data_IF_758073972755
#
_entry.id   IF_758073972755
#
_cell.length_a   1.000
_cell.length_b   1.000
_cell.length_c   1.000
_cell.angle_alpha   90.00
_cell.angle_beta   90.00
_cell.angle_gamma   90.00
#
_symmetry.space_group_name_H-M   'P 1'
#
loop_
_entity.id
_entity.type
_entity.pdbx_description
1 polymer ?
#
# COMPACT_ATOMS: atom_id res chain seq x y z
N UNK A 1 -51.34 51.52 -19.55
CA UNK A 1 -51.87 50.62 -19.87
C UNK A 1 -52.61 49.30 -19.79
N UNK A 2 -54.05 49.64 -20.05
CA UNK A 2 -55.28 48.76 -19.35
C UNK A 2 -55.11 47.51 -19.28
N UNK A 3 -55.36 46.79 -17.90
CA UNK A 3 -55.81 45.02 -18.11
C UNK A 3 -56.50 44.64 -18.62
N UNK A 4 -57.60 45.43 -19.41
CA UNK A 4 -59.09 44.63 -20.03
C UNK A 4 -58.66 43.27 -21.21
N UNK A 5 -57.49 43.16 -21.65
CA UNK A 5 -57.31 41.92 -22.44
C UNK A 5 -56.87 40.85 -21.71
N UNK A 6 -56.44 40.85 -20.01
CA UNK A 6 -56.09 40.45 -19.52
C UNK A 6 -57.04 39.41 -19.01
N UNK A 7 -58.22 40.47 -18.95
CA UNK A 7 -59.85 39.36 -18.76
C UNK A 7 -60.56 38.84 -19.62
N UNK A 8 -60.35 39.30 -20.43
CA UNK A 8 -61.33 38.34 -21.61
C UNK A 8 -60.81 37.04 -22.62
N UNK A 9 -59.55 36.53 -21.61
CA UNK A 9 -58.71 35.30 -21.71
C UNK A 9 -60.08 34.10 -21.64
N UNK A 10 -60.29 33.44 -21.75
CA UNK A 10 -61.16 32.74 -21.55
C UNK A 10 -60.60 30.71 -20.85
N UNK A 11 -61.46 30.42 -19.82
CA UNK A 11 -60.39 29.62 -19.20
C UNK A 11 -60.19 28.83 -20.23
N UNK A 12 -60.70 28.17 -21.46
CA UNK A 12 -59.86 27.16 -22.08
C UNK A 12 -58.69 27.29 -22.37
N UNK A 13 -58.50 28.90 -22.51
CA UNK A 13 -57.08 29.62 -23.15
C UNK A 13 -55.54 29.45 -21.93
N UNK A 14 -56.60 29.40 -20.51
CA UNK A 14 -55.63 28.99 -19.30
C UNK A 14 -55.35 27.62 -19.16
N UNK A 15 -55.11 26.96 -19.87
CA UNK A 15 -54.74 25.21 -19.91
C UNK A 15 -55.36 24.79 -18.98
N UNK A 16 -56.40 25.01 -17.98
CA UNK A 16 -57.59 23.96 -17.07
C UNK A 16 -57.99 23.23 -17.50
N UNK A 17 -57.00 21.91 -17.72
CA UNK A 17 -58.09 20.55 -17.70
C UNK A 17 -59.16 20.50 -16.84
N UNK A 18 -60.36 19.77 -17.64
CA UNK A 18 -62.26 19.95 -16.93
C UNK A 18 -61.53 18.42 -15.85
N UNK A 19 -62.21 19.47 -14.53
CA UNK A 19 -61.87 17.96 -13.31
C UNK A 19 -63.41 17.39 -13.38
N UNK A 20 -63.43 16.41 -12.53
CA UNK A 20 -64.64 15.37 -13.07
C UNK A 20 -65.91 15.64 -11.81
N UNK A 21 -65.05 16.48 -10.83
CA UNK A 21 -66.05 16.70 -9.55
C UNK A 21 -66.34 18.07 -9.84
N UNK A 22 -66.92 18.84 -8.88
CA UNK A 22 -67.09 20.42 -9.51
C UNK A 22 -66.02 20.83 -8.41
N UNK A 23 -64.90 22.37 -8.40
CA UNK A 23 -63.76 22.41 -7.96
C UNK A 23 -65.02 23.53 -6.98
N UNK A 24 -64.42 23.62 -5.83
CA UNK A 24 -65.11 24.32 -4.69
C UNK A 24 -65.00 26.18 -4.93
N UNK A 25 -64.45 26.27 -5.84
CA UNK A 25 -64.47 27.53 -5.96
C UNK A 25 -65.51 27.80 -7.04
N UNK A 26 -66.20 26.75 -7.72
CA UNK A 26 -68.22 27.22 -8.48
C UNK A 26 -69.01 27.01 -7.59
N UNK A 27 -70.03 27.15 -8.03
CA UNK A 27 -71.12 27.23 -7.39
C UNK A 27 -71.95 26.25 -7.70
N UNK A 28 -72.23 25.85 -6.58
CA UNK A 28 -73.28 24.64 -6.79
C UNK A 28 -74.51 24.93 -8.09
N UNK A 29 -75.01 23.57 -8.58
CA UNK A 29 -76.04 23.68 -10.00
C UNK A 29 -76.93 24.73 -9.44
N UNK A 30 -77.95 25.32 -9.70
CA UNK A 30 -79.14 26.40 -9.40
C UNK A 30 -80.61 25.19 -8.73
N UNK A 31 -80.76 24.57 -9.11
CA UNK A 31 -81.12 22.83 -9.19
C UNK A 31 -80.76 22.56 -7.78
N UNK A 32 -79.66 22.55 -7.15
CA UNK A 32 -79.54 21.73 -6.01
C UNK A 32 -79.12 22.73 -4.93
N UNK A 33 -78.72 23.76 -5.06
CA UNK A 33 -79.14 24.91 -4.24
C UNK A 33 -79.78 24.66 -2.53
N UNK A 34 -81.03 24.39 -3.19
CA UNK A 34 -82.48 24.06 -2.25
C UNK A 34 -82.44 22.55 -1.78
N UNK A 35 -82.19 22.25 -2.37
CA UNK A 35 -82.33 20.34 -2.29
C UNK A 35 -81.73 19.69 -1.58
N UNK A 36 -82.18 19.31 -0.20
CA UNK A 36 -82.11 18.69 0.91
C UNK A 36 -82.86 17.17 0.30
N UNK A 37 -82.19 16.40 1.15
CA UNK A 37 -82.21 14.85 1.04
C UNK A 37 -83.15 14.61 1.92
N UNK A 38 -84.26 13.99 1.75
CA UNK A 38 -85.03 13.72 2.75
C UNK A 38 -84.79 12.32 3.34
N UNK A 39 -84.54 11.98 4.45
CA UNK A 39 -84.48 10.50 5.05
C UNK A 39 -85.55 9.48 4.24
N UNK A 40 -85.45 7.77 3.67
CA UNK A 40 -85.77 7.18 3.25
C UNK A 40 -86.45 6.44 4.48
N UNK A 41 -88.10 6.98 4.65
CA UNK A 41 -89.12 5.90 5.35
C UNK A 41 -88.35 4.53 5.68
N UNK A 42 -88.46 4.46 7.31
CA UNK A 42 -88.16 3.20 7.97
C UNK A 42 -89.64 2.41 8.81
N UNK A 43 -89.45 1.11 8.24
CA UNK A 43 -90.02 0.31 9.23
C UNK A 43 -89.56 0.52 10.81
N UNK A 44 -90.36 0.66 11.62
CA UNK A 44 -89.96 0.24 13.15
C UNK A 44 -89.74 -0.79 13.02
N UNK A 45 -90.26 -1.65 13.57
CA UNK A 45 -89.83 -3.37 13.24
C UNK A 45 -88.85 -3.60 12.65
N UNK A 46 -88.65 -3.47 11.72
CA UNK A 46 -87.31 -3.88 10.86
C UNK A 46 -85.97 -3.61 11.61
N UNK A 47 -86.14 -2.08 11.61
CA UNK A 47 -85.28 -1.05 12.21
C UNK A 47 -84.58 -1.75 14.07
N UNK A 48 -85.64 -2.05 14.44
CA UNK A 48 -85.25 -2.67 16.04
C UNK A 48 -84.45 -3.90 15.82
N UNK A 49 -85.19 -4.48 14.69
CA UNK A 49 -84.63 -5.97 14.52
C UNK A 49 -83.15 -6.02 13.52
N UNK A 50 -82.89 -4.62 12.90
CA UNK A 50 -81.86 -4.73 12.24
C UNK A 50 -80.51 -4.48 13.09
N UNK A 51 -80.95 -3.67 14.06
CA UNK A 51 -79.95 -2.71 15.06
C UNK A 51 -79.40 -4.10 15.86
N UNK A 52 -80.61 -4.96 16.28
CA UNK A 52 -80.15 -5.98 17.35
C UNK A 52 -79.41 -7.22 16.65
N UNK A 53 -79.92 -7.52 15.32
CA UNK A 53 -78.65 -8.29 14.73
C UNK A 53 -77.34 -7.59 14.19
N UNK A 54 -77.26 -6.15 14.47
CA UNK A 54 -76.05 -5.60 13.89
C UNK A 54 -75.01 -5.92 14.75
N UNK A 55 -75.29 -5.71 16.35
CA UNK A 55 -74.58 -5.45 17.41
C UNK A 55 -74.09 -6.78 17.60
N UNK A 56 -75.33 -8.13 17.55
CA UNK A 56 -74.56 -9.50 17.52
C UNK A 56 -74.16 -9.71 16.64
N UNK A 57 -73.84 -9.66 15.16
CA UNK A 57 -73.13 -9.64 14.22
C UNK A 57 -71.94 -8.78 14.55
N UNK A 58 -71.79 -7.76 14.93
CA UNK A 58 -70.41 -7.35 15.44
C UNK A 58 -69.38 -7.53 16.75
N UNK A 59 -70.49 -8.19 16.89
CA UNK A 59 -69.51 -9.14 18.57
C UNK A 59 -69.12 -9.67 17.86
N UNK A 60 -69.54 -11.12 17.29
CA UNK A 60 -69.11 -12.54 17.08
C UNK A 60 -67.90 -11.92 16.09
N UNK A 61 -67.88 -10.85 14.97
CA UNK A 61 -66.74 -10.51 13.88
C UNK A 61 -65.41 -9.64 14.95
N UNK A 62 -66.10 -9.22 15.60
CA UNK A 62 -65.01 -8.62 16.60
C UNK A 62 -63.66 -9.99 17.41
N UNK A 63 -64.91 -11.00 17.95
CA UNK A 63 -64.35 -11.80 18.12
C UNK A 63 -63.33 -12.60 17.39
N UNK A 64 -63.70 -12.84 16.14
CA UNK A 64 -63.37 -13.46 15.47
C UNK A 64 -61.85 -13.03 14.54
N UNK A 65 -61.99 -11.15 14.84
CA UNK A 65 -60.97 -10.39 14.86
C UNK A 65 -59.79 -10.45 15.20
N UNK A 66 -60.21 -10.79 16.74
CA UNK A 66 -59.06 -11.01 18.07
C UNK A 66 -58.59 -12.07 17.78
N UNK A 67 -59.41 -12.99 17.55
CA UNK A 67 -58.79 -14.60 17.19
C UNK A 67 -57.83 -14.41 16.09
N UNK A 68 -57.84 -13.57 15.42
CA UNK A 68 -56.43 -13.70 14.38
C UNK A 68 -55.48 -12.65 14.49
N UNK A 69 -55.70 -11.66 15.46
CA UNK A 69 -54.52 -10.69 15.72
C UNK A 69 -53.78 -11.76 16.92
N UNK A 70 -54.58 -11.87 17.55
CA UNK A 70 -53.87 -13.23 18.13
C UNK A 70 -52.71 -14.13 17.83
N UNK A 71 -53.34 -14.93 16.34
CA UNK A 71 -52.74 -16.02 16.18
C UNK A 71 -51.60 -15.16 15.29
N UNK A 72 -51.90 -13.77 14.70
CA UNK A 72 -50.55 -12.93 13.51
C UNK A 72 -49.52 -12.74 14.58
N UNK A 73 -50.40 -12.70 16.22
CA UNK A 73 -49.15 -11.63 17.09
C UNK A 73 -48.25 -13.55 17.28
N UNK A 74 -48.73 -14.36 17.69
CA UNK A 74 -48.00 -15.95 18.44
C UNK A 74 -46.93 -16.44 16.86
N UNK A 75 -47.25 -16.11 15.76
CA UNK A 75 -47.00 -16.80 14.86
C UNK A 75 -45.40 -15.74 14.81
N UNK A 76 -45.73 -14.52 14.97
CA UNK A 76 -44.46 -13.54 14.72
C UNK A 76 -43.59 -14.19 15.76
N UNK A 77 -43.97 -13.82 17.54
CA UNK A 77 -43.15 -14.30 18.13
C UNK A 77 -42.27 -15.54 18.27
N UNK A 78 -43.17 -16.68 17.93
CA UNK A 78 -42.67 -17.65 17.60
C UNK A 78 -41.37 -17.33 15.78
N UNK A 79 -41.70 -17.21 14.96
CA UNK A 79 -40.93 -16.39 14.31
C UNK A 79 -39.47 -15.76 14.63
N UNK A 80 -39.84 -14.81 15.73
CA UNK A 80 -38.52 -14.28 16.15
C UNK A 80 -37.85 -15.28 17.02
N UNK A 81 -38.47 -15.69 17.76
CA UNK A 81 -37.82 -16.58 18.54
C UNK A 81 -36.86 -17.62 18.07
N UNK A 82 -37.82 -18.67 17.01
CA UNK A 82 -36.79 -19.60 16.28
C UNK A 82 -35.85 -18.92 15.40
N UNK A 83 -36.19 -17.67 14.75
CA UNK A 83 -34.48 -16.94 14.20
C UNK A 83 -33.36 -16.53 14.93
N UNK A 84 -33.93 -16.14 16.35
CA UNK A 84 -33.08 -15.63 17.27
C UNK A 84 -32.12 -17.32 17.53
N UNK A 85 -32.86 -18.69 17.82
CA UNK A 85 -31.71 -19.14 18.21
C UNK A 85 -31.05 -20.15 17.25
N UNK A 86 -31.47 -19.82 15.65
CA UNK A 86 -30.97 -20.45 14.52
C UNK A 86 -29.37 -19.29 14.76
N UNK A 87 -29.90 -18.00 14.65
CA UNK A 87 -28.49 -17.24 14.59
C UNK A 87 -27.65 -17.25 15.35
N UNK A 88 -27.93 -17.34 16.82
CA UNK A 88 -27.11 -17.35 17.48
C UNK A 88 -25.95 -18.50 18.07
N UNK A 89 -26.66 -19.98 17.39
CA UNK A 89 -26.32 -20.82 17.55
C UNK A 89 -25.04 -20.53 16.36
N UNK A 90 -25.27 -20.67 14.84
CA UNK A 90 -24.50 -20.51 13.98
C UNK A 90 -23.88 -19.14 14.07
N UNK A 91 -24.14 -17.85 14.76
CA UNK A 91 -23.21 -16.99 14.97
C UNK A 91 -21.83 -17.80 15.82
N UNK A 92 -22.04 -18.53 17.00
CA UNK A 92 -21.44 -19.05 18.00
C UNK A 92 -20.20 -20.08 17.24
N UNK A 93 -20.72 -20.64 16.06
CA UNK A 93 -20.00 -21.65 15.46
C UNK A 93 -19.36 -20.81 14.85
N UNK A 94 -19.51 -20.05 13.68
CA UNK A 94 -18.71 -19.33 12.91
C UNK A 94 -17.74 -18.59 14.22
N UNK A 95 -17.53 -18.11 14.90
CA UNK A 95 -16.43 -17.19 15.92
C UNK A 95 -15.93 -18.74 16.24
N UNK A 96 -16.26 -19.86 16.70
CA UNK A 96 -15.25 -20.74 17.27
C UNK A 96 -14.42 -21.37 15.94
N UNK A 97 -14.91 -21.29 14.77
CA UNK A 97 -14.15 -21.70 13.73
C UNK A 97 -13.16 -20.45 13.58
N UNK A 98 -13.51 -19.52 13.25
CA UNK A 98 -12.55 -17.89 13.33
C UNK A 98 -11.71 -17.89 14.13
N UNK A 99 -11.66 -18.38 15.40
CA UNK A 99 -10.80 -18.66 16.37
C UNK A 99 -9.70 -19.61 15.91
N UNK A 100 -10.14 -20.92 15.59
CA UNK A 100 -9.07 -21.85 15.32
C UNK A 100 -8.20 -21.46 14.11
N UNK A 101 -9.34 -20.69 13.04
CA UNK A 101 -8.46 -20.58 11.76
C UNK A 101 -6.78 -19.83 12.17
N UNK A 102 -7.72 -18.39 13.16
CA UNK A 102 -6.53 -17.57 13.50
C UNK A 102 -5.55 -17.92 14.86
N UNK A 103 -5.73 -19.11 15.04
CA UNK A 103 -4.83 -19.87 15.77
C UNK A 103 -3.62 -20.33 14.73
N UNK A 104 -4.12 -21.73 13.78
CA UNK A 104 -3.26 -22.48 12.94
C UNK A 104 -2.62 -21.18 11.96
N UNK A 105 -3.30 -20.05 11.89
CA UNK A 105 -2.46 -19.50 10.56
C UNK A 105 -1.22 -18.46 11.67
N UNK A 106 -1.47 -18.54 13.25
CA UNK A 106 -0.29 -17.46 13.59
C UNK A 106 0.71 -18.52 14.21
N UNK A 107 0.68 -19.57 14.16
CA UNK A 107 1.42 -20.37 14.36
C UNK A 107 2.15 -21.27 12.99
N UNK A 108 1.39 -20.96 11.93
CA UNK A 108 2.07 -21.19 10.76
C UNK A 108 3.07 -19.58 10.33
N UNK A 109 2.44 -18.52 10.87
CA UNK A 109 3.41 -17.20 10.61
C UNK A 109 4.35 -17.15 11.68
N UNK A 110 4.14 -17.02 12.42
CA UNK A 110 5.44 -17.52 13.66
C UNK A 110 6.76 -17.90 12.79
N UNK A 111 6.75 -19.38 12.77
CA UNK A 111 7.43 -20.26 11.99
C UNK A 111 8.68 -19.35 10.97
N UNK A 112 7.44 -19.00 10.13
CA UNK A 112 8.23 -17.65 8.65
C UNK A 112 8.78 -16.41 8.89
N UNK A 113 8.27 -16.17 10.63
CA UNK A 113 9.05 -15.06 10.88
C UNK A 113 9.84 -15.58 11.71
N UNK A 114 10.44 -15.93 12.50
CA UNK A 114 11.51 -17.01 13.07
C UNK A 114 12.54 -16.92 11.81
N UNK A 115 12.00 -17.80 10.94
CA UNK A 115 13.10 -17.92 9.71
C UNK A 115 13.68 -16.74 9.52
N UNK A 116 13.04 -15.75 8.93
CA UNK A 116 13.28 -14.36 8.43
C UNK A 116 14.11 -13.19 9.43
N UNK A 117 13.86 -13.36 10.55
CA UNK A 117 14.40 -12.88 12.12
C UNK A 117 15.93 -13.75 12.02
N UNK A 118 15.96 -14.90 12.34
CA UNK A 118 17.41 -15.53 12.15
C UNK A 118 17.89 -15.23 10.61
N UNK A 119 17.42 -15.02 9.59
CA UNK A 119 18.17 -14.48 8.41
C UNK A 119 18.90 -13.34 8.40
N UNK A 120 17.89 -11.97 9.03
CA UNK A 120 18.48 -10.91 9.19
C UNK A 120 19.42 -10.87 10.37
N UNK A 121 19.59 -11.37 11.33
CA UNK A 121 20.83 -11.63 12.10
C UNK A 121 21.52 -11.68 11.37
N UNK A 122 22.12 -12.92 10.66
CA UNK A 122 23.09 -13.80 10.07
C UNK A 122 23.37 -12.68 9.24
N UNK A 123 22.61 -12.13 8.43
CA UNK A 123 23.15 -11.14 7.59
C UNK A 123 23.61 -9.84 8.22
N UNK A 124 23.13 -10.00 9.32
CA UNK A 124 24.03 -8.42 10.41
C UNK A 124 24.89 -8.94 10.94
N UNK A 125 25.53 -9.91 11.16
CA UNK A 125 26.41 -10.74 11.51
C UNK A 125 27.88 -10.47 10.93
N UNK A 126 27.05 -11.12 9.37
CA UNK A 126 28.22 -11.19 8.53
C UNK A 126 28.69 -9.57 8.12
N UNK A 127 27.68 -8.59 8.05
CA UNK A 127 28.60 -7.43 7.82
C UNK A 127 29.09 -6.60 9.20
N UNK A 128 28.98 -7.29 10.01
CA UNK A 128 29.85 -6.75 11.49
C UNK A 128 31.11 -6.84 11.21
N UNK A 129 31.16 -8.56 10.96
CA UNK A 129 32.73 -8.90 10.60
C UNK A 129 33.80 -8.75 8.99
N UNK A 130 32.76 -8.27 8.30
CA UNK A 130 33.16 -7.52 7.05
C UNK A 130 33.51 -6.00 7.29
N UNK A 131 33.08 -5.39 8.36
CA UNK A 131 33.50 -4.19 8.98
C UNK A 131 34.57 -4.09 9.85
N UNK A 132 34.75 -5.31 10.74
CA UNK A 132 35.86 -5.13 11.75
C UNK A 132 37.06 -5.70 10.39
N UNK A 133 36.62 -6.79 9.75
CA UNK A 133 37.91 -7.32 8.87
C UNK A 133 38.08 -5.82 7.51
N UNK A 134 37.87 -4.78 7.22
CA UNK A 134 37.81 -4.16 6.38
C UNK A 134 38.82 -2.65 7.57
N UNK A 135 38.24 -2.65 8.74
CA UNK A 135 38.87 -1.94 9.41
C UNK A 135 40.25 -2.34 10.24
N UNK A 136 40.85 -3.43 10.44
CA UNK A 136 41.58 -4.02 10.91
C UNK A 136 42.65 -3.85 9.86
N UNK A 137 42.61 -4.10 8.51
CA UNK A 137 43.01 -3.41 7.46
C UNK A 137 43.40 -2.55 7.21
N UNK A 138 42.88 -1.89 7.10
CA UNK A 138 42.76 -0.20 7.30
C UNK A 138 43.79 0.20 8.07
N UNK A 139 43.50 -0.32 9.55
CA UNK A 139 44.76 -0.05 10.68
C UNK A 139 46.06 -0.34 10.51
N UNK A 140 46.29 -1.51 10.04
CA UNK A 140 47.49 -2.31 9.69
C UNK A 140 48.32 -1.97 8.47
N UNK A 141 47.10 -0.82 7.69
CA UNK A 141 48.10 -0.10 6.15
C UNK A 141 48.58 0.90 7.07
N UNK A 142 47.86 1.63 7.94
CA UNK A 142 48.09 3.12 8.82
C UNK A 142 49.23 2.86 9.59
N UNK A 143 49.26 1.83 9.87
CA UNK A 143 50.60 1.49 11.08
C UNK A 143 51.70 0.95 10.18
N UNK A 144 51.83 0.27 9.34
CA UNK A 144 53.30 0.30 8.15
C UNK A 144 53.60 1.45 7.19
N UNK A 145 52.50 2.28 7.11
CA UNK A 145 52.61 3.77 6.53
C UNK A 145 53.61 5.22 7.41
N UNK A 146 53.27 4.82 9.12
CA UNK A 146 53.77 5.34 10.25
C UNK A 146 55.17 4.79 10.29
N UNK A 147 55.05 3.40 10.26
CA UNK A 147 56.66 3.12 10.50
C UNK A 147 57.54 3.22 9.31
N UNK A 148 57.15 2.95 7.84
CA UNK A 148 58.03 3.27 7.01
C UNK A 148 58.49 5.00 7.59
N UNK A 149 57.47 6.11 7.61
CA UNK A 149 58.00 7.20 7.58
C UNK A 149 58.69 7.56 9.03
N UNK A 150 58.14 7.17 10.57
CA UNK A 150 59.26 6.78 11.36
C UNK A 150 61.06 6.03 11.43
N UNK A 151 60.66 5.48 9.88
CA UNK A 151 62.37 4.64 9.45
C UNK A 151 63.00 6.01 9.09
N UNK A 152 62.01 6.63 7.90
CA UNK A 152 62.97 7.86 7.10
C UNK A 152 63.00 9.07 8.01
N UNK A 153 62.58 9.21 9.55
CA UNK A 153 62.93 10.39 9.91
C UNK A 153 64.18 10.58 10.49
N UNK A 154 64.82 9.16 10.54
CA UNK A 154 65.98 8.76 11.05
C UNK A 154 67.33 9.64 9.74
N UNK A 155 67.04 9.65 9.11
CA UNK A 155 67.52 9.84 7.54
C UNK A 155 66.84 11.63 7.31
N UNK A 156 66.06 12.16 8.27
CA UNK A 156 65.79 13.81 7.94
C UNK A 156 66.85 14.61 8.57
N UNK A 157 67.68 15.83 7.25
CA UNK A 157 67.93 16.79 7.56
C UNK A 157 67.00 17.32 8.62
N UNK A 158 68.23 17.64 10.10
CA UNK A 158 67.88 19.01 11.13
C UNK A 158 68.60 20.24 10.91
N UNK A 159 68.62 20.93 11.95
CA UNK A 159 69.64 22.06 12.18
C UNK A 159 71.10 21.31 12.50
N UNK A 160 70.81 20.67 13.52
CA UNK A 160 72.07 19.62 14.24
C UNK A 160 73.09 19.07 13.19
N UNK A 161 72.19 18.38 12.19
CA UNK A 161 73.09 17.29 11.56
C UNK A 161 73.45 17.91 9.85
N UNK A 162 72.98 19.74 9.79
CA UNK A 162 72.68 20.29 8.65
C UNK A 162 74.12 20.51 7.91
N UNK A 163 75.32 20.74 8.93
CA UNK A 163 77.01 20.78 7.85
C UNK A 163 77.39 19.32 7.77
N UNK A 164 77.12 18.36 8.39
CA UNK A 164 77.96 17.21 8.35
C UNK A 164 76.97 16.55 6.87
N UNK A 165 75.70 16.59 7.08
CA UNK A 165 74.82 16.46 5.58
C UNK A 165 75.84 17.35 4.55
N UNK A 166 75.47 18.67 4.41
CA UNK A 166 76.12 18.91 3.19
C UNK A 166 77.78 18.68 2.78
N UNK A 167 78.57 18.21 4.16
CA UNK A 167 79.53 17.65 4.00
C UNK A 167 79.86 16.34 3.10
N UNK A 168 78.99 15.51 3.59
CA UNK A 168 78.51 14.09 2.89
C UNK A 168 77.65 14.29 1.43
N UNK A 169 77.05 15.15 1.18
CA UNK A 169 76.52 15.38 -0.24
C UNK A 169 78.13 15.94 -0.81
N UNK A 170 78.83 16.66 -0.75
CA UNK A 170 79.47 17.22 -1.22
C UNK A 170 80.75 16.30 -1.34
N UNK A 171 81.32 15.78 -1.30
CA UNK A 171 82.25 14.08 -1.11
C UNK A 171 81.06 13.23 -1.88
N UNK A 172 80.28 12.44 -1.49
CA UNK A 172 79.17 11.72 -2.08
C UNK A 172 79.12 12.29 -3.69
N UNK A 173 79.41 10.46 -4.30
CA UNK A 173 79.36 10.62 -6.31
C UNK A 173 77.82 11.53 -6.54
N UNK A 174 78.03 12.01 -7.18
CA UNK A 174 76.68 13.20 -7.97
C UNK A 174 75.62 11.67 -8.21
N UNK A 175 74.39 11.61 -7.61
CA UNK A 175 73.46 10.96 -8.19
C UNK A 175 72.60 11.60 -8.88
N UNK A 176 73.06 10.73 -10.54
CA UNK A 176 72.44 11.08 -11.93
C UNK A 176 71.08 10.46 -11.42
N UNK A 177 69.85 11.47 -11.77
CA UNK A 177 68.33 11.31 -12.29
C UNK A 177 67.86 11.29 -13.45
N UNK A 178 69.39 11.28 -14.23
CA UNK A 178 68.76 11.19 -15.66
C UNK A 178 69.15 9.71 -16.57
N UNK A 179 67.73 9.27 -16.66
CA UNK A 179 67.33 8.71 -17.64
C UNK A 179 66.54 8.49 -18.59
N UNK A 180 66.67 8.00 -19.58
CA UNK A 180 66.03 8.26 -21.07
C UNK A 180 65.49 7.02 -21.10
N UNK A 181 63.65 6.98 -21.48
CA UNK A 181 62.91 5.50 -21.85
C UNK A 181 62.83 5.33 -23.09
N UNK A 182 63.26 4.27 -23.49
CA UNK A 182 63.20 3.82 -25.12
C UNK A 182 61.18 3.49 -25.09
N UNK A 183 61.22 3.67 -26.43
CA UNK A 183 59.94 3.31 -27.23
C UNK A 183 59.37 1.75 -26.47
N UNK A 184 60.48 0.88 -26.49
CA UNK A 184 59.66 -0.28 -25.56
C UNK A 184 59.78 -0.02 -24.32
N UNK A 185 59.80 1.35 -23.46
CA UNK A 185 59.21 1.25 -22.23
C UNK A 185 60.96 1.24 -20.89
N UNK A 186 61.85 0.74 -22.00
CA UNK A 186 62.77 0.53 -21.09
C UNK A 186 63.65 1.97 -20.33
N UNK A 187 64.14 1.55 -18.96
CA UNK A 187 64.48 2.75 -18.15
C UNK A 187 66.05 3.02 -18.46
N UNK A 188 67.00 3.80 -19.03
CA UNK A 188 68.06 3.79 -19.45
C UNK A 188 68.81 4.65 -18.73
N UNK A 189 69.82 4.51 -17.93
CA UNK A 189 70.31 5.47 -16.69
C UNK A 189 72.05 5.71 -17.11
N UNK A 190 72.30 7.36 -16.90
CA UNK A 190 73.47 7.65 -17.90
C UNK A 190 74.69 7.31 -17.14
N UNK A 191 75.54 6.75 -16.47
CA UNK A 191 76.79 6.68 -16.20
C UNK A 191 77.69 5.78 -17.02
N UNK A 192 77.41 4.80 -17.53
CA UNK A 192 78.23 4.20 -18.48
C UNK A 192 77.65 4.41 -20.10
N UNK A 193 79.24 4.95 -20.81
CA UNK A 193 78.44 4.60 -22.50
C UNK A 193 78.20 3.68 -23.12
N UNK A 194 77.57 3.46 -23.97
CA UNK A 194 76.80 2.08 -24.37
C UNK A 194 78.01 1.80 -25.35
N UNK A 195 78.69 0.71 -24.91
CA UNK A 195 79.56 -0.03 -25.67
C UNK A 195 78.93 -1.19 -26.95
N UNK A 196 78.98 -0.43 -28.17
CA UNK A 196 78.65 0.04 -29.19
C UNK A 196 79.27 -1.63 -30.37
N UNK A 197 79.05 -3.08 -29.45
CA UNK A 197 79.27 -3.71 -30.07
C UNK A 197 77.70 -4.38 -30.75
N UNK A 198 78.25 -4.25 -32.33
CA UNK A 198 77.63 -4.81 -33.14
C UNK A 198 77.04 -6.42 -32.83
N UNK A 199 75.45 -6.54 -32.71
CA UNK A 199 74.81 -7.26 -32.72
C UNK A 199 75.02 -7.90 -33.56
N UNK A 200 75.84 -9.28 -33.85
CA UNK A 200 75.78 -10.08 -35.06
C UNK A 200 74.71 -11.11 -34.39
N UNK A 201 73.29 -11.28 -35.13
CA UNK A 201 72.05 -12.58 -34.93
C UNK A 201 72.88 -13.56 -35.67
N UNK A 202 73.50 -14.78 -35.17
CA UNK A 202 73.49 -15.90 -35.22
C UNK A 202 72.15 -16.38 -35.22
N UNK A 203 71.70 -16.67 -36.28
CA UNK A 203 70.46 -16.57 -36.73
C UNK A 203 70.44 -18.56 -36.85
N UNK A 204 70.58 -19.48 -35.71
CA UNK A 204 70.75 -20.86 -35.65
C UNK A 204 69.23 -21.44 -34.93
N UNK A 205 68.45 -22.04 -35.58
CA UNK A 205 67.35 -22.95 -34.81
C UNK A 205 67.32 -23.74 -34.56
N UNK A 206 66.20 -23.21 -33.07
CA UNK A 206 65.84 -24.34 -32.34
C UNK A 206 64.58 -23.92 -32.38
N UNK A 207 63.67 -24.68 -33.89
CA UNK A 207 62.68 -24.93 -33.77
C UNK A 207 61.87 -25.84 -32.56
N UNK A 208 61.40 -26.24 -31.46
CA UNK A 208 60.18 -26.55 -30.74
C UNK A 208 59.08 -26.33 -30.69
N UNK A 209 58.26 -26.68 -31.43
CA UNK A 209 57.08 -26.18 -32.19
C UNK A 209 56.06 -26.83 -30.68
N UNK A 210 55.25 -26.48 -30.15
CA UNK A 210 54.28 -26.05 -29.51
C UNK A 210 53.19 -25.39 -30.04
N UNK A 211 51.67 -25.84 -29.76
CA UNK A 211 51.05 -25.32 -30.96
C UNK A 211 50.10 -24.19 -30.06
N UNK A 212 49.45 -23.10 -30.49
CA UNK A 212 49.05 -21.71 -29.65
C UNK A 212 47.71 -22.60 -29.98
N UNK A 213 46.80 -22.35 -29.41
CA UNK A 213 45.29 -22.79 -29.75
C UNK A 213 44.64 -21.43 -28.72
N UNK A 214 44.42 -20.35 -29.69
CA UNK A 214 43.26 -19.02 -29.48
C UNK A 214 42.08 -19.42 -28.67
N UNK A 215 41.75 -18.97 -27.65
CA UNK A 215 40.30 -18.63 -27.63
C UNK A 215 40.16 -17.31 -26.82
N UNK A 216 39.40 -16.33 -27.76
CA UNK A 216 38.81 -15.30 -27.05
C UNK A 216 38.10 -15.51 -25.58
#
# INVERSE_FOLDING_TARGET
MSKLPVFAKTLADMGHKRVRKNPRIYPKAKGKFLKVRQPTPVDPVEDALSKKWWVDYRLQYEAVRSLFQYEIYRHQMEAISASRIDHETERNRRHELTETWNKETFLLATDKFERLLKSLVDKQTDRLIDFQNKQAKSSDKLKADLDAVATLTGQMITETNLDDKIDEIMNCDVVDYNFVVDLSGNIVRGTKPINNELHKVDVEGNIQEEPFSATS
#
